data_IF_378246142974
#
_entry.id   IF_378246142974
#
_cell.length_a   1.000
_cell.length_b   1.000
_cell.length_c   1.000
_cell.angle_alpha   90.00
_cell.angle_beta   90.00
_cell.angle_gamma   90.00
#
_symmetry.space_group_name_H-M   'P 1'
#
loop_
_entity.id
_entity.type
_entity.pdbx_description
1 polymer ?
#
# COMPACT_ATOMS: atom_id res chain seq x y z
N UNK A 1 -41.90 -7.44 13.28
CA UNK A 1 -40.79 -6.73 13.41
C UNK A 1 -40.22 -6.74 12.14
N UNK A 2 -39.86 -5.53 11.03
CA UNK A 2 -39.64 -5.26 9.95
C UNK A 2 -37.88 -5.66 9.92
N UNK A 3 -37.51 -6.58 9.59
CA UNK A 3 -35.96 -7.12 9.03
C UNK A 3 -35.17 -5.76 8.43
N UNK A 4 -34.59 -4.99 8.37
CA UNK A 4 -33.93 -4.38 7.84
C UNK A 4 -32.34 -4.83 7.60
N UNK A 5 -32.24 -5.53 5.87
CA UNK A 5 -31.19 -5.94 6.16
C UNK A 5 -30.38 -4.64 5.46
N UNK A 6 -29.29 -4.49 6.42
CA UNK A 6 -28.36 -3.45 6.22
C UNK A 6 -27.45 -4.11 5.33
N UNK A 7 -27.14 -3.47 3.59
CA UNK A 7 -25.74 -3.97 3.25
C UNK A 7 -24.25 -3.54 4.06
N UNK A 8 -24.16 -4.36 4.79
CA UNK A 8 -22.53 -4.31 5.40
C UNK A 8 -21.58 -4.47 4.28
N UNK A 9 -21.26 -3.13 4.03
CA UNK A 9 -19.82 -3.27 3.27
C UNK A 9 -19.09 -4.17 4.13
N UNK A 10 -18.86 -5.33 3.74
CA UNK A 10 -17.59 -6.48 4.00
C UNK A 10 -16.23 -6.06 2.69
N UNK A 11 -16.75 -5.20 1.55
CA UNK A 11 -16.00 -5.40 0.82
C UNK A 11 -14.73 -4.15 0.94
N UNK A 12 -14.92 -3.02 2.05
CA UNK A 12 -13.89 -1.94 2.62
C UNK A 12 -13.26 -2.82 3.69
N UNK A 13 -11.87 -2.22 3.50
CA UNK A 13 -10.89 -2.29 4.53
C UNK A 13 -11.37 -2.62 6.01
N UNK A 14 -11.64 -3.61 6.81
CA UNK A 14 -11.17 -3.23 8.32
C UNK A 14 -10.33 -2.64 8.57
N UNK A 15 -11.10 -1.21 9.17
CA UNK A 15 -10.27 -0.26 10.17
C UNK A 15 -10.16 -0.75 11.60
N UNK A 16 -8.66 -1.52 11.69
CA UNK A 16 -8.84 -2.00 12.82
C UNK A 16 -8.15 -0.88 14.41
N UNK A 17 -8.10 0.37 13.96
CA UNK A 17 -7.96 0.97 15.47
C UNK A 17 -9.15 2.61 14.77
N UNK A 18 -9.67 2.33 16.03
CA UNK A 18 -10.43 3.81 16.20
C UNK A 18 -11.56 3.44 14.72
N UNK A 19 -11.20 2.76 13.76
CA UNK A 19 -12.45 2.62 12.48
C UNK A 19 -12.05 4.19 11.46
N UNK A 20 -10.70 4.33 11.62
CA UNK A 20 -9.90 5.05 11.04
C UNK A 20 -8.63 4.32 10.29
N UNK A 21 -7.97 3.55 11.33
CA UNK A 21 -6.27 3.07 10.71
C UNK A 21 -6.54 1.74 10.03
N UNK A 22 -6.20 1.53 8.76
CA UNK A 22 -5.98 0.54 7.87
C UNK A 22 -5.40 -0.86 8.53
N UNK A 23 -5.15 -2.01 8.98
CA UNK A 23 -4.11 -2.84 9.42
C UNK A 23 -2.92 -3.21 7.97
N UNK A 24 -3.08 -2.28 7.13
CA UNK A 24 -2.18 -2.49 5.75
C UNK A 24 -1.42 -0.94 6.19
N UNK A 25 -1.94 -0.04 6.93
CA UNK A 25 -1.38 1.41 7.66
C UNK A 25 -0.35 0.80 8.55
N UNK A 26 -0.96 -0.08 9.31
CA UNK A 26 0.41 -0.40 10.74
C UNK A 26 1.22 -1.44 10.09
N UNK A 27 0.63 -2.53 9.43
CA UNK A 27 1.78 -3.08 8.66
C UNK A 27 3.13 -2.44 7.72
N UNK A 28 2.71 -1.42 7.14
CA UNK A 28 3.73 -0.35 6.44
C UNK A 28 4.68 0.13 7.40
N UNK A 29 4.14 0.91 8.36
CA UNK A 29 4.60 1.88 9.54
C UNK A 29 5.69 0.76 10.46
N UNK A 30 5.13 -0.26 10.86
CA UNK A 30 5.39 -1.13 11.14
C UNK A 30 6.99 -1.72 10.73
N UNK A 31 6.77 -2.15 9.52
CA UNK A 31 8.33 -2.43 8.52
C UNK A 31 9.00 -0.91 8.36
N UNK A 32 8.55 -0.44 7.93
CA UNK A 32 9.59 1.67 8.44
C UNK A 32 10.28 1.16 9.73
N UNK A 33 9.56 1.50 10.76
CA UNK A 33 10.36 1.15 12.03
C UNK A 33 11.58 0.21 12.14
N UNK A 34 11.22 -1.38 11.78
CA UNK A 34 12.68 -2.12 11.74
C UNK A 34 13.31 -2.15 10.52
N UNK A 35 12.80 -1.62 9.07
CA UNK A 35 14.14 -0.64 8.25
C UNK A 35 14.90 0.51 8.47
N UNK A 36 14.62 1.24 9.77
CA UNK A 36 14.86 2.26 10.07
C UNK A 36 15.85 1.77 11.46
N UNK A 37 15.89 0.86 12.40
CA UNK A 37 16.37 0.30 12.89
C UNK A 37 17.39 -0.67 11.84
N UNK A 38 17.59 -1.31 11.71
CA UNK A 38 18.62 -1.95 10.51
C UNK A 38 19.55 -0.52 10.05
N UNK A 39 19.07 0.25 9.73
CA UNK A 39 19.77 1.31 8.64
C UNK A 39 20.71 1.67 9.95
N UNK A 40 20.32 2.11 11.18
CA UNK A 40 20.83 2.76 12.60
C UNK A 40 22.19 1.98 12.74
N UNK A 41 21.79 0.05 12.67
CA UNK A 41 22.98 -0.38 13.14
C UNK A 41 24.29 -0.08 11.96
N UNK A 42 24.49 0.37 11.16
CA UNK A 42 25.41 0.09 10.27
C UNK A 42 26.26 1.33 10.30
N UNK A 43 27.81 1.35 10.22
CA UNK A 43 28.70 2.52 10.79
C UNK A 43 28.46 3.59 9.49
N UNK A 44 27.68 4.32 8.82
CA UNK A 44 27.76 5.30 8.19
C UNK A 44 26.92 6.46 9.26
N UNK A 45 27.81 8.05 8.14
CA UNK A 45 27.92 9.40 9.60
C UNK A 45 26.61 9.60 9.52
N UNK A 46 25.86 10.09 11.06
CA UNK A 46 24.56 10.39 11.06
C UNK A 46 24.02 11.14 10.68
N UNK A 47 24.46 12.33 9.59
CA UNK A 47 23.28 12.57 9.12
C UNK A 47 23.16 11.69 7.35
N UNK A 48 23.91 10.79 6.69
CA UNK A 48 23.24 9.81 6.15
C UNK A 48 22.00 9.07 6.71
N UNK A 49 22.09 8.48 7.96
CA UNK A 49 21.49 7.69 8.79
C UNK A 49 19.85 8.68 8.91
N UNK A 50 19.89 9.74 9.49
CA UNK A 50 18.48 10.57 9.35
C UNK A 50 17.70 11.03 8.26
N UNK A 51 18.80 11.67 7.28
CA UNK A 51 17.95 11.72 5.77
C UNK A 51 17.43 10.38 5.45
N UNK A 52 18.07 8.88 5.22
CA UNK A 52 17.60 7.69 5.11
C UNK A 52 16.73 7.22 5.46
N UNK A 53 16.44 7.40 7.00
CA UNK A 53 15.31 7.20 7.61
C UNK A 53 14.10 8.00 7.14
N UNK A 54 14.66 9.11 7.22
CA UNK A 54 13.10 10.05 6.97
C UNK A 54 12.46 9.81 5.71
N UNK A 55 13.58 9.59 4.66
CA UNK A 55 13.31 8.98 3.29
C UNK A 55 12.29 7.72 3.45
N UNK A 56 12.66 6.76 4.19
CA UNK A 56 12.34 5.09 4.79
C UNK A 56 11.00 5.54 4.85
N UNK A 57 10.58 6.49 5.97
CA UNK A 57 9.04 6.46 6.41
C UNK A 57 8.53 7.27 5.59
N UNK A 58 8.54 8.01 4.75
CA UNK A 58 7.83 9.14 3.64
C UNK A 58 7.65 8.07 2.61
N UNK A 59 8.77 6.92 2.14
CA UNK A 59 7.89 6.48 1.38
C UNK A 59 6.95 5.24 1.87
N UNK A 60 7.31 5.10 2.83
CA UNK A 60 6.40 3.67 4.01
C UNK A 60 4.89 4.31 4.06
N UNK A 61 4.94 5.47 4.15
CA UNK A 61 3.81 6.36 4.77
C UNK A 61 3.01 6.61 3.44
N UNK A 62 3.48 6.98 2.88
CA UNK A 62 3.13 7.33 0.96
C UNK A 62 2.51 5.90 0.32
N UNK A 63 3.28 4.82 0.73
CA UNK A 63 2.90 3.20 0.48
C UNK A 63 1.22 2.84 1.00
N UNK A 64 1.40 3.49 2.56
CA UNK A 64 0.66 3.16 3.32
C UNK A 64 -1.21 3.95 3.20
N UNK A 65 -0.53 4.81 2.94
CA UNK A 65 -1.84 6.25 2.95
C UNK A 65 -2.35 6.75 1.46
N UNK A 66 -1.80 6.67 0.41
CA UNK A 66 -1.80 6.74 -0.40
C UNK A 66 -2.92 5.88 -1.02
N UNK A 67 -4.49 6.58 -1.66
CA UNK A 67 -5.21 5.72 -2.34
C UNK A 67 -5.09 6.44 -3.71
N UNK A 68 -5.52 5.66 -4.76
CA UNK A 68 -5.38 6.02 -6.30
C UNK A 68 -6.74 5.98 -6.36
N UNK A 69 -7.46 7.45 -5.95
CA UNK A 69 -9.05 7.98 -6.50
C UNK A 69 -9.37 7.92 -7.89
N UNK A 70 -8.01 7.78 -9.26
CA UNK A 70 -8.32 8.08 -10.35
C UNK A 70 -9.29 7.13 -11.07
N UNK A 71 -10.15 6.68 -10.80
CA UNK A 71 -10.99 5.26 -11.89
C UNK A 71 -12.50 5.59 -11.62
N UNK A 72 -13.20 6.69 -12.42
CA UNK A 72 -14.52 6.93 -12.39
C UNK A 72 -15.40 6.10 -12.35
N UNK A 73 -15.26 4.91 -12.32
CA UNK A 73 -16.33 3.27 -12.33
C UNK A 73 -15.97 2.83 -11.16
N UNK A 74 -15.12 3.09 -9.76
CA UNK A 74 -14.88 2.27 -8.65
C UNK A 74 -15.30 3.19 -7.68
N UNK A 75 -16.22 2.74 -7.34
CA UNK A 75 -17.42 3.39 -5.99
C UNK A 75 -16.38 3.11 -4.29
N UNK A 76 -15.21 2.48 -4.62
CA UNK A 76 -13.84 3.02 -3.54
C UNK A 76 -12.76 2.58 -4.05
N UNK A 77 -12.43 3.46 -3.81
CA UNK A 77 -10.84 3.96 -4.36
C UNK A 77 -9.68 3.23 -3.83
N UNK A 78 -8.85 2.63 -5.14
CA UNK A 78 -8.32 1.19 -5.18
C UNK A 78 -6.88 1.98 -4.28
N UNK A 79 -6.81 1.47 -3.32
CA UNK A 79 -5.22 0.25 -3.11
C UNK A 79 -3.99 0.67 -4.30
N UNK A 80 -3.35 1.37 -3.84
CA UNK A 80 -1.85 1.64 -4.25
C UNK A 80 -0.85 0.56 -4.41
N UNK A 81 -0.96 -0.29 -2.94
CA UNK A 81 -0.55 -1.78 -3.25
C UNK A 81 -1.36 -2.51 -4.58
N UNK A 82 -2.45 -2.66 -4.33
CA UNK A 82 -3.21 -3.46 -5.78
C UNK A 82 -3.07 -2.87 -6.92
N UNK A 83 -3.00 -1.28 -6.66
CA UNK A 83 -2.82 -0.83 -8.34
C UNK A 83 -1.15 -1.54 -8.69
N UNK A 84 -0.42 -1.51 -7.71
CA UNK A 84 0.95 -1.64 -8.32
C UNK A 84 0.92 -3.30 -8.59
N UNK A 85 0.40 -4.26 -7.95
CA UNK A 85 0.26 -6.10 -8.10
C UNK A 85 -0.61 -5.87 -9.00
N UNK A 86 -1.94 -5.30 -9.79
CA UNK A 86 -2.32 -5.27 -10.72
C UNK A 86 -0.88 -4.67 -12.08
N UNK A 87 -0.57 -3.60 -12.47
CA UNK A 87 0.41 -3.18 -12.69
C UNK A 87 1.44 -4.31 -13.26
N UNK A 88 2.25 -4.87 -11.99
CA UNK A 88 2.96 -6.22 -12.32
C UNK A 88 2.22 -7.35 -13.08
N UNK A 89 1.20 -7.84 -12.68
CA UNK A 89 0.54 -8.82 -13.57
C UNK A 89 0.37 -8.45 -14.77
N UNK A 90 -0.18 -7.16 -15.30
CA UNK A 90 -0.51 -6.98 -16.69
C UNK A 90 0.71 -6.40 -17.21
N UNK A 91 2.10 -6.17 -16.80
CA UNK A 91 3.09 -6.07 -17.78
C UNK A 91 4.05 -7.50 -17.55
N UNK A 92 3.40 -8.54 -16.69
CA UNK A 92 3.51 -9.64 -17.13
C UNK A 92 2.78 -10.91 -17.62
N UNK A 93 1.46 -10.32 -17.98
CA UNK A 93 0.74 -10.90 -19.09
C UNK A 93 1.24 -9.96 -20.84
N UNK A 94 1.40 -8.85 -20.93
CA UNK A 94 2.28 -8.11 -22.31
C UNK A 94 2.90 -8.86 -22.68
N UNK A 95 4.40 -9.63 -21.48
CA UNK A 95 5.30 -10.20 -22.39
C UNK A 95 5.12 -11.69 -22.84
N UNK A 96 4.00 -12.51 -22.34
CA UNK A 96 3.40 -13.67 -22.86
C UNK A 96 2.67 -13.29 -24.34
N UNK A 97 1.91 -12.18 -24.46
CA UNK A 97 1.63 -12.18 -25.87
C UNK A 97 2.50 -11.32 -26.57
N UNK A 98 3.75 -11.43 -26.60
CA UNK A 98 4.19 -11.31 -27.89
C UNK A 98 4.29 -12.47 -29.26
N UNK A 99 3.14 -11.36 -29.89
CA UNK A 99 2.32 -13.01 -30.81
C UNK A 99 3.86 -12.74 -31.89
N UNK A 100 3.90 -14.05 -32.46
CA UNK A 100 4.82 -14.50 -33.02
C UNK A 100 4.09 -14.41 -34.29
N UNK A 101 4.54 -13.25 -34.34
CA UNK A 101 4.11 -12.17 -36.18
C UNK A 101 5.24 -13.13 -37.25
N UNK A 102 4.92 -14.80 -37.59
CA UNK A 102 5.85 -14.95 -38.58
C UNK A 102 4.61 -15.41 -39.52
#
# INVERSE_FOLDING_TARGET
MTEFVMPIDITGEEKMIGGVLSLRQIGYMAISIVAIFFLAMIPFPIVIKVIGGVAIFIISAALGFLKIDQMPNLSNGMSADKYLMLMFRYKKMQKIYRLEVN
#
